data_IF_041626632960
#
_entry.id   IF_041626632960
#
_cell.length_a   1.000
_cell.length_b   1.000
_cell.length_c   1.000
_cell.angle_alpha   90.00
_cell.angle_beta   90.00
_cell.angle_gamma   90.00
#
_symmetry.space_group_name_H-M   'P 1'
#
loop_
_entity.id
_entity.type
_entity.pdbx_description
1 polymer ?
#
# COMPACT_ATOMS: atom_id res chain seq x y z
N UNK A 1 -21.91 -8.21 13.72
CA UNK A 1 -21.34 -7.23 14.94
C UNK A 1 -21.66 -5.85 14.25
N UNK A 2 -21.85 -4.90 14.52
CA UNK A 2 -21.84 -3.52 13.99
C UNK A 2 -21.28 -2.88 14.19
N UNK A 3 -20.41 -2.41 13.03
CA UNK A 3 -19.22 -1.79 12.55
C UNK A 3 -18.91 -0.33 13.33
N UNK A 4 -20.48 0.24 14.21
CA UNK A 4 -20.22 1.40 14.70
C UNK A 4 -19.56 0.79 16.41
N UNK A 5 -19.11 0.11 16.73
CA UNK A 5 -18.67 -0.24 18.01
C UNK A 5 -17.41 0.12 18.49
N UNK A 6 -16.59 0.33 16.88
CA UNK A 6 -15.17 0.62 16.92
C UNK A 6 -15.45 2.31 17.42
N UNK A 7 -14.27 2.78 18.76
CA UNK A 7 -14.18 4.18 19.31
C UNK A 7 -13.76 4.94 17.93
N UNK A 8 -12.94 5.00 17.19
CA UNK A 8 -12.61 5.10 16.10
C UNK A 8 -13.65 5.42 15.31
N UNK A 9 -14.53 5.26 14.97
CA UNK A 9 -15.82 5.40 13.93
C UNK A 9 -16.84 5.66 14.45
N UNK A 10 -17.09 6.35 15.34
CA UNK A 10 -18.63 6.08 15.87
C UNK A 10 -19.15 7.80 14.99
N UNK A 11 -18.10 8.45 14.68
CA UNK A 11 -18.53 9.48 13.96
C UNK A 11 -18.57 9.51 12.08
N UNK A 12 -18.43 8.15 11.84
CA UNK A 12 -18.67 7.89 10.34
C UNK A 12 -20.22 7.52 10.00
N UNK A 13 -20.64 8.16 8.39
CA UNK A 13 -21.65 7.43 8.16
C UNK A 13 -21.06 5.89 7.60
N UNK A 14 -22.38 4.84 7.84
CA UNK A 14 -22.25 3.25 7.86
C UNK A 14 -21.18 3.00 6.52
N UNK A 15 -21.51 3.35 5.70
CA UNK A 15 -21.14 3.59 4.12
C UNK A 15 -19.20 4.09 3.91
N UNK A 16 -19.31 4.55 4.65
CA UNK A 16 -17.80 5.15 4.82
C UNK A 16 -17.14 4.00 5.64
N UNK A 17 -17.44 3.31 6.83
CA UNK A 17 -16.64 2.19 7.98
C UNK A 17 -16.96 1.26 6.76
N UNK A 18 -17.55 1.24 6.36
CA UNK A 18 -17.73 -0.41 5.07
C UNK A 18 -16.56 -0.23 3.97
N UNK A 19 -16.52 1.05 3.29
CA UNK A 19 -15.40 1.45 2.44
C UNK A 19 -14.05 1.22 3.61
N UNK A 20 -13.61 1.66 4.79
CA UNK A 20 -12.23 1.83 5.43
C UNK A 20 -12.26 0.26 5.36
N UNK A 21 -13.43 -1.04 5.89
CA UNK A 21 -13.26 -1.96 6.21
C UNK A 21 -12.76 -3.03 4.95
N UNK A 22 -13.22 -2.42 3.74
CA UNK A 22 -13.05 -3.04 2.36
C UNK A 22 -12.01 -3.00 1.97
N UNK A 23 -10.99 -1.80 2.18
CA UNK A 23 -9.46 -1.27 1.96
C UNK A 23 -8.59 -2.15 3.13
N UNK A 24 -8.70 -2.13 4.01
CA UNK A 24 -8.42 -3.20 5.08
C UNK A 24 -7.90 -4.51 4.87
N UNK A 25 -9.35 -4.77 4.29
CA UNK A 25 -9.21 -6.50 4.17
C UNK A 25 -8.17 -6.54 3.44
N UNK A 26 -8.62 -5.74 2.05
CA UNK A 26 -7.89 -6.16 0.70
C UNK A 26 -6.56 -5.49 0.68
N UNK A 27 -6.22 -5.03 1.35
CA UNK A 27 -4.62 -4.78 1.42
C UNK A 27 -3.77 -5.22 2.42
N UNK A 28 -4.36 -5.97 3.44
CA UNK A 28 -3.57 -7.29 4.31
C UNK A 28 -3.93 -8.66 3.73
N UNK A 29 -4.50 -8.70 2.62
CA UNK A 29 -5.09 -9.77 1.46
C UNK A 29 -3.71 -9.75 0.79
N UNK A 30 -3.40 -8.84 -0.24
CA UNK A 30 -2.21 -8.33 -0.97
C UNK A 30 -1.25 -7.90 -0.28
N UNK A 31 -0.94 -7.92 0.99
CA UNK A 31 0.44 -7.49 1.06
C UNK A 31 0.99 -8.98 1.94
N UNK A 32 0.13 -10.42 1.95
CA UNK A 32 0.76 -11.48 2.01
C UNK A 32 2.17 -11.82 1.72
N UNK A 33 2.76 -11.74 0.79
CA UNK A 33 3.88 -11.84 0.21
C UNK A 33 4.18 -11.16 -0.94
N UNK A 34 5.72 -10.98 -1.23
CA UNK A 34 6.38 -9.76 -2.67
C UNK A 34 5.68 -9.83 -3.36
N UNK A 35 5.85 -11.14 -4.12
CA UNK A 35 5.08 -11.42 -5.31
C UNK A 35 3.77 -10.81 -5.03
N UNK A 36 2.47 -10.99 -4.92
CA UNK A 36 1.33 -10.45 -4.56
C UNK A 36 1.44 -8.84 -4.52
N UNK A 37 2.57 -8.38 -3.41
CA UNK A 37 2.35 -6.61 -3.69
C UNK A 37 2.81 -6.23 -4.57
N UNK A 38 4.28 -7.06 -5.69
CA UNK A 38 4.47 -6.19 -6.72
C UNK A 38 3.60 -6.62 -7.76
N UNK A 39 2.68 -7.04 -7.75
CA UNK A 39 1.45 -7.75 -9.10
C UNK A 39 0.23 -6.67 -8.27
N UNK A 40 -0.40 -6.27 -6.93
CA UNK A 40 -1.42 -5.41 -6.52
C UNK A 40 -0.98 -4.14 -7.35
N UNK A 41 0.63 -3.49 -7.34
CA UNK A 41 1.08 -2.34 -7.39
C UNK A 41 0.45 -1.95 -9.02
N UNK A 42 1.07 -3.24 -9.81
CA UNK A 42 1.25 -3.14 -11.11
C UNK A 42 -0.17 -3.15 -11.88
N UNK A 43 -0.95 -4.02 -11.37
CA UNK A 43 -2.04 -4.25 -11.70
C UNK A 43 -3.28 -2.87 -11.48
N UNK A 44 -2.71 -2.37 -9.98
CA UNK A 44 -3.63 -1.08 -9.83
C UNK A 44 -2.96 0.01 -10.96
N UNK A 45 -1.84 0.11 -11.53
CA UNK A 45 -1.25 0.97 -12.21
C UNK A 45 -1.62 1.09 -13.88
N UNK A 46 -2.06 -0.37 -14.39
CA UNK A 46 -2.89 -0.92 -15.16
C UNK A 46 -4.12 -0.49 -15.50
N UNK A 47 -4.92 -0.06 -14.51
CA UNK A 47 -6.50 0.06 -14.16
C UNK A 47 -6.14 1.95 -13.96
N UNK A 48 -5.03 2.28 -13.19
CA UNK A 48 -5.00 3.76 -13.00
C UNK A 48 -3.38 4.74 -13.85
N UNK A 49 -3.58 4.50 -15.05
CA UNK A 49 -2.27 4.42 -15.67
C UNK A 49 -1.52 6.40 -15.08
N UNK A 50 -2.44 7.37 -14.94
CA UNK A 50 -1.77 8.27 -14.34
C UNK A 50 -1.46 8.28 -12.80
N UNK A 51 -1.26 6.92 -12.17
CA UNK A 51 -0.69 6.80 -11.08
C UNK A 51 0.58 6.01 -11.33
N UNK A 52 1.51 6.73 -11.71
CA UNK A 52 2.78 6.51 -12.28
C UNK A 52 3.47 5.90 -11.11
N UNK A 53 3.50 6.48 -9.73
CA UNK A 53 3.71 6.16 -8.49
C UNK A 53 3.99 4.67 -7.89
N UNK A 54 2.66 3.77 -8.46
CA UNK A 54 2.21 2.69 -8.53
C UNK A 54 2.91 1.88 -9.61
N UNK A 55 2.97 2.17 -10.78
CA UNK A 55 4.08 1.40 -11.82
C UNK A 55 5.38 1.48 -10.72
N UNK A 56 6.18 2.45 -10.44
CA UNK A 56 6.87 2.41 -9.58
C UNK A 56 7.68 1.63 -8.05
N UNK A 57 6.44 1.72 -7.56
CA UNK A 57 6.08 0.86 -6.43
C UNK A 57 6.02 -0.53 -6.49
N UNK A 58 5.73 -0.91 -7.93
CA UNK A 58 5.63 -2.39 -8.41
C UNK A 58 7.37 -2.94 -8.53
N UNK A 59 8.03 -2.07 -9.44
CA UNK A 59 9.33 -1.97 -9.47
C UNK A 59 10.20 -2.49 -8.72
N UNK A 60 10.14 -1.40 -7.49
CA UNK A 60 10.64 -1.20 -6.06
C UNK A 60 10.72 -2.73 -5.94
N UNK A 61 9.20 -2.54 -5.03
CA UNK A 61 9.07 -4.39 -4.53
C UNK A 61 9.44 -5.19 -5.03
N UNK A 62 9.44 -5.39 -6.46
CA UNK A 62 10.03 -6.40 -7.59
C UNK A 62 11.39 -6.21 -7.08
N UNK A 63 12.30 -5.35 -6.87
CA UNK A 63 13.81 -5.29 -6.68
C UNK A 63 14.04 -5.60 -5.34
N UNK A 64 13.15 -5.33 -4.42
CA UNK A 64 13.26 -6.12 -2.49
C UNK A 64 13.17 -7.32 -2.54
N UNK A 65 12.21 -8.02 -3.81
CA UNK A 65 12.30 -9.47 -4.05
C UNK A 65 13.63 -10.07 -4.41
N UNK A 66 14.00 -9.61 -5.33
CA UNK A 66 15.52 -9.86 -5.72
C UNK A 66 16.66 -10.10 -4.96
N UNK A 67 16.77 -8.38 -4.09
CA UNK A 67 17.53 -8.88 -3.51
C UNK A 67 17.09 -9.82 -2.12
N UNK A 68 15.99 -10.20 -1.63
CA UNK A 68 15.57 -11.61 -1.22
C UNK A 68 15.92 -12.65 -1.31
N UNK A 69 15.54 -13.16 -3.00
CA UNK A 69 16.34 -13.97 -3.45
C UNK A 69 18.07 -14.17 -3.02
N UNK A 70 18.50 -13.29 -3.61
CA UNK A 70 20.34 -13.57 -3.72
C UNK A 70 20.93 -13.50 -2.09
N UNK A 71 20.04 -13.10 -1.27
CA UNK A 71 20.67 -13.77 0.02
C UNK A 71 20.56 -15.72 -0.02
N UNK A 72 19.74 -16.09 -0.69
CA UNK A 72 19.99 -17.82 -1.17
C UNK A 72 20.48 -18.03 -2.06
N UNK A 73 21.00 -17.13 -3.08
CA UNK A 73 22.14 -17.14 -4.20
C UNK A 73 23.00 -17.87 -4.09
N UNK A 74 24.03 -17.66 -5.06
CA UNK A 74 25.78 -17.88 -4.99
C UNK A 74 26.91 -17.47 -4.23
N UNK A 75 26.42 -16.43 -3.79
CA UNK A 75 27.23 -14.81 -3.45
C UNK A 75 27.46 -15.04 -1.81
N UNK A 76 25.82 -14.66 -1.42
CA UNK A 76 25.58 -14.14 0.19
C UNK A 76 26.28 -15.98 1.02
N UNK A 77 25.20 -16.79 0.46
CA UNK A 77 25.97 -17.85 1.37
C UNK A 77 27.38 -18.18 1.63
N UNK A 78 28.06 -17.79 0.78
CA UNK A 78 29.65 -17.81 0.98
C UNK A 78 30.30 -16.87 2.14
N UNK A 79 29.72 -16.19 2.04
CA UNK A 79 30.04 -14.41 2.83
C UNK A 79 29.36 -14.37 4.36
N UNK A 80 28.15 -14.80 4.46
CA UNK A 80 27.28 -14.79 5.48
C UNK A 80 26.76 -15.82 6.09
N UNK A 81 27.00 -16.02 7.12
CA UNK A 81 26.35 -17.08 7.70
C UNK A 81 24.54 -16.99 7.80
N UNK A 82 24.36 -17.90 7.89
CA UNK A 82 22.86 -18.73 8.10
C UNK A 82 21.65 -17.17 8.72
N UNK A 83 22.29 -17.37 9.97
CA UNK A 83 21.11 -16.50 10.57
C UNK A 83 21.68 -15.32 10.52
N UNK A 84 22.39 -14.44 9.97
CA UNK A 84 22.54 -13.16 8.88
C UNK A 84 21.48 -12.91 8.12
N UNK A 85 21.64 -13.91 6.75
CA UNK A 85 20.93 -13.82 5.95
C UNK A 85 18.82 -13.64 6.28
N UNK A 86 19.00 -14.68 7.16
CA UNK A 86 17.78 -14.70 7.36
C UNK A 86 17.21 -12.92 7.74
N UNK A 87 18.04 -12.54 9.40
CA UNK A 87 17.69 -11.41 9.36
C UNK A 87 17.97 -10.21 8.23
N UNK A 88 18.30 -10.20 7.51
CA UNK A 88 18.28 -9.58 5.92
C UNK A 88 17.56 -9.26 5.46
N UNK A 89 16.69 -10.84 5.11
CA UNK A 89 15.33 -11.43 4.72
C UNK A 89 14.15 -10.64 5.21
N UNK A 90 14.33 -10.86 6.77
CA UNK A 90 13.08 -10.57 7.47
C UNK A 90 12.89 -8.89 7.58
N UNK A 91 13.97 -8.39 7.43
CA UNK A 91 14.29 -6.91 7.43
C UNK A 91 13.75 -6.35 5.87
N UNK A 92 14.22 -6.81 4.95
CA UNK A 92 13.39 -6.77 3.50
C UNK A 92 11.81 -6.71 3.52
N UNK A 93 11.43 -7.95 3.90
CA UNK A 93 10.34 -8.24 4.18
C UNK A 93 9.46 -7.63 5.13
N UNK A 94 10.05 -6.90 6.40
CA UNK A 94 9.32 -6.42 7.43
C UNK A 94 8.83 -4.63 6.53
N UNK A 95 9.84 -4.06 5.69
CA UNK A 95 9.57 -2.71 5.01
C UNK A 95 9.19 -2.73 3.91
N UNK A 96 9.24 -3.82 2.85
CA UNK A 96 7.73 -3.38 1.86
C UNK A 96 6.69 -4.05 2.61
N UNK A 97 6.11 -4.76 3.48
CA UNK A 97 5.40 -5.13 3.88
C UNK A 97 4.37 -3.76 4.73
N UNK A 98 5.68 -2.96 5.55
CA UNK A 98 5.15 -1.63 6.13
C UNK A 98 4.39 -0.49 4.89
N UNK A 99 5.60 -0.45 3.95
CA UNK A 99 5.51 0.47 2.72
C UNK A 99 4.30 -0.08 2.04
N UNK A 100 3.91 -1.40 1.51
CA UNK A 100 2.84 -1.59 0.93
C UNK A 100 1.69 -1.33 1.88
N UNK A 101 1.82 -1.33 2.85
CA UNK A 101 0.34 -1.40 4.04
C UNK A 101 -0.04 0.14 3.61
N UNK A 102 0.95 1.36 4.36
CA UNK A 102 0.38 2.62 4.05
C UNK A 102 0.45 2.99 2.51
N UNK A 103 1.04 2.54 1.33
CA UNK A 103 0.75 2.93 0.51
C UNK A 103 -0.53 2.64 -0.39
N UNK A 104 -0.63 1.21 -0.28
CA UNK A 104 -1.80 0.83 -1.14
C UNK A 104 -2.72 0.89 -0.57
N UNK A 105 -3.52 0.96 0.57
CA UNK A 105 -4.40 1.32 1.39
C UNK A 105 -4.64 3.38 1.11
N UNK A 106 -3.81 4.16 0.67
CA UNK A 106 -4.08 5.18 0.03
C UNK A 106 -4.44 5.17 -1.32
N UNK A 107 -4.05 4.23 -2.47
CA UNK A 107 -4.57 3.93 -4.01
C UNK A 107 -5.79 3.53 -3.84
N UNK A 108 -6.05 2.30 -2.63
CA UNK A 108 -7.34 1.85 -2.76
C UNK A 108 -8.68 2.96 -2.55
N UNK A 109 -8.33 3.87 -1.47
CA UNK A 109 -9.36 4.85 -1.12
C UNK A 109 -9.55 6.08 -2.66
N UNK A 110 -8.54 6.39 -3.36
CA UNK A 110 -7.97 6.92 -4.78
C UNK A 110 -9.22 6.35 -5.83
N UNK A 111 -8.79 4.82 -6.02
CA UNK A 111 -9.93 4.04 -6.70
C UNK A 111 -11.66 3.89 -6.04
N UNK A 112 -11.62 4.29 -5.29
CA UNK A 112 -13.08 4.23 -4.31
C UNK A 112 -13.61 5.85 -4.59
N UNK A 113 -12.94 6.73 -4.47
CA UNK A 113 -12.87 8.01 -4.51
C UNK A 113 -13.42 8.59 -6.10
N UNK A 114 -12.59 7.89 -6.97
CA UNK A 114 -12.87 8.01 -8.43
C UNK A 114 -14.38 7.32 -9.04
N UNK A 115 -14.73 6.04 -8.35
CA UNK A 115 -15.57 5.54 -8.90
C UNK A 115 -16.94 6.27 -8.12
N UNK A 116 -17.07 6.87 -6.93
CA UNK A 116 -17.88 7.55 -6.50
C UNK A 116 -17.87 9.28 -7.51
N UNK A 117 -16.86 9.82 -7.84
CA UNK A 117 -16.71 10.87 -8.85
C UNK A 117 -16.86 11.71 -7.01
N UNK A 118 -16.39 11.45 -5.88
CA UNK A 118 -15.96 12.54 -4.75
C UNK A 118 -15.06 12.00 -4.10
N UNK A 119 -14.17 13.08 -3.56
CA UNK A 119 -13.23 12.98 -3.18
C UNK A 119 -13.13 12.55 -1.45
N UNK A 120 -12.76 11.10 -1.18
CA UNK A 120 -12.84 10.76 0.05
C UNK A 120 -11.51 10.58 0.79
N UNK A 121 -10.58 11.55 0.97
CA UNK A 121 -9.58 11.33 1.50
C UNK A 121 -9.56 11.86 3.05
N UNK A 122 -11.18 12.63 3.86
CA UNK A 122 -10.61 12.51 4.54
C UNK A 122 -10.92 11.09 5.72
N UNK A 123 -10.67 10.29 5.06
CA UNK A 123 -11.24 8.37 5.36
C UNK A 123 -9.66 8.20 5.93
N UNK A 124 -8.28 8.80 4.88
CA UNK A 124 -6.89 8.48 5.46
C UNK A 124 -6.43 8.33 6.69
N UNK A 125 -6.98 9.08 7.62
CA UNK A 125 -6.87 8.87 9.42
C UNK A 125 -7.39 7.70 9.76
N UNK A 126 -7.84 6.76 9.09
CA UNK A 126 -8.47 5.65 9.89
C UNK A 126 -7.82 4.39 8.94
N UNK A 127 -6.75 4.77 8.18
CA UNK A 127 -6.29 3.71 7.23
C UNK A 127 -4.65 3.52 7.74
N UNK A 128 -4.41 4.37 8.71
CA UNK A 128 -2.72 4.41 9.66
C UNK A 128 -2.01 5.57 8.48
N UNK A 129 -2.86 6.62 7.76
CA UNK A 129 -2.17 7.43 7.20
C UNK A 129 -2.04 8.68 7.15
N UNK A 130 -1.05 9.03 7.80
CA UNK A 130 -0.43 10.65 7.65
C UNK A 130 -1.71 12.05 7.20
N UNK A 131 -1.81 13.22 7.83
CA UNK A 131 -2.71 13.85 8.22
C UNK A 131 -1.91 14.52 6.79
N UNK A 132 -1.10 14.74 6.68
CA UNK A 132 -0.21 15.14 5.35
C UNK A 132 -0.82 14.84 4.40
N UNK A 133 -1.00 13.36 4.08
CA UNK A 133 -1.25 12.79 2.25
C UNK A 133 -2.81 13.18 2.33
N UNK A 134 -3.35 13.26 3.06
CA UNK A 134 -4.66 13.91 3.40
C UNK A 134 -5.08 15.37 2.51
N UNK A 135 -3.79 16.26 2.59
CA UNK A 135 -3.76 17.26 1.75
C UNK A 135 -3.01 17.08 0.52
N UNK A 136 -2.11 16.05 0.38
CA UNK A 136 -1.72 16.05 -0.69
C UNK A 136 -2.59 15.17 -1.92
N UNK A 137 -3.13 14.38 -1.48
CA UNK A 137 -4.69 14.07 -2.54
C UNK A 137 -5.77 14.32 -2.85
N UNK A 138 -5.86 15.69 -1.97
CA UNK A 138 -6.88 16.88 -2.94
C UNK A 138 -5.88 17.82 -3.45
N UNK A 139 -4.73 17.95 -3.34
CA UNK A 139 -3.74 18.64 -4.23
C UNK A 139 -3.80 17.85 -5.79
N UNK A 140 -3.44 16.48 -5.68
CA UNK A 140 -3.52 16.00 -7.11
C UNK A 140 -4.77 15.43 -7.41
N UNK A 141 -5.62 15.55 -6.33
CA UNK A 141 -7.09 15.59 -7.35
C UNK A 141 -7.76 16.63 -7.74
N UNK A 142 -7.84 17.79 -7.32
CA UNK A 142 -7.75 19.38 -7.84
C UNK A 142 -7.25 19.61 -9.67
N UNK A 143 -5.63 18.81 -9.79
CA UNK A 143 -4.98 19.39 -10.56
C UNK A 143 -4.59 18.18 -11.47
N UNK A 144 -4.92 16.83 -11.12
CA UNK A 144 -4.19 15.68 -11.71
C UNK A 144 -2.56 15.80 -11.41
N UNK A 145 -2.04 15.06 -12.22
CA UNK A 145 -0.49 14.98 -12.32
C UNK A 145 0.36 16.48 -13.12
N UNK A 146 -0.43 17.52 -12.86
CA UNK A 146 0.59 18.71 -13.75
C UNK A 146 1.61 19.46 -13.00
N UNK A 147 2.01 18.34 -11.95
CA UNK A 147 3.05 19.03 -11.65
C UNK A 147 3.94 17.70 -11.39
N UNK A 148 4.41 17.78 -12.72
CA UNK A 148 5.77 17.27 -13.07
C UNK A 148 6.11 18.36 -13.77
#
# INVERSE_FOLDING_TARGET
MSITQNPQFHQLPDHEAEIIQKIRLETDDLNLDNISRTRAYLDFYLEYPEMIWAFLASMVSRNGGYNMCDLEGDWYPKMLAPPIRQRLFLTYERANWLIFRDAFSQLLLYSYSTKKSSPMFHLLKYLDVSSFMEKEWQVFWDRGDKKG
#
